data_IF_243105914423
#
_entry.id   IF_243105914423
#
_cell.length_a   1.000
_cell.length_b   1.000
_cell.length_c   1.000
_cell.angle_alpha   90.00
_cell.angle_beta   90.00
_cell.angle_gamma   90.00
#
_symmetry.space_group_name_H-M   'P 1'
#
loop_
_entity.id
_entity.type
_entity.pdbx_description
1 polymer ?
#
# COMPACT_ATOMS: atom_id res chain seq x y z
N UNK A 1 16.21 23.46 1.31
CA UNK A 1 15.40 22.89 0.82
C UNK A 1 15.09 21.85 0.90
N UNK A 2 15.35 20.60 0.84
CA UNK A 2 15.37 19.49 1.01
C UNK A 2 15.39 18.72 2.19
N UNK A 3 16.30 19.50 2.75
CA UNK A 3 16.11 19.29 4.58
C UNK A 3 14.94 19.59 5.25
N UNK A 4 14.37 20.59 4.87
CA UNK A 4 13.14 21.15 5.57
C UNK A 4 12.42 19.96 5.38
N UNK A 5 11.53 19.46 4.19
CA UNK A 5 10.88 18.57 3.58
C UNK A 5 11.03 17.15 4.50
N UNK A 6 12.80 16.66 4.63
CA UNK A 6 12.60 14.99 5.38
C UNK A 6 12.59 15.67 6.44
N UNK A 7 12.79 16.62 7.02
CA UNK A 7 12.51 16.60 8.51
C UNK A 7 11.09 16.55 9.01
N UNK A 8 10.02 17.56 8.13
CA UNK A 8 8.71 17.33 8.39
C UNK A 8 8.29 16.33 7.70
N UNK A 9 8.96 15.51 6.45
CA UNK A 9 8.22 13.97 6.66
C UNK A 9 8.85 13.02 8.20
N UNK A 10 10.08 13.13 8.27
CA UNK A 10 10.22 12.43 9.59
C UNK A 10 9.60 12.78 10.41
N UNK A 11 9.12 14.14 10.86
CA UNK A 11 8.53 14.16 12.16
C UNK A 11 6.80 13.53 12.32
N UNK A 12 6.17 13.67 10.95
CA UNK A 12 4.84 12.84 10.68
C UNK A 12 4.83 11.63 11.18
N UNK A 13 6.09 10.69 9.99
CA UNK A 13 6.30 9.62 10.28
C UNK A 13 6.59 8.75 12.03
N UNK A 14 7.55 9.72 12.39
CA UNK A 14 7.54 9.52 13.95
C UNK A 14 6.03 9.44 15.25
N UNK A 15 5.44 10.95 14.57
CA UNK A 15 4.25 10.61 15.26
C UNK A 15 2.98 10.14 14.75
N UNK A 16 2.63 9.32 13.19
CA UNK A 16 1.32 8.70 12.88
C UNK A 16 1.31 7.59 13.77
N UNK A 17 1.94 6.88 14.29
CA UNK A 17 1.71 5.58 14.89
C UNK A 17 0.87 6.50 16.48
N UNK A 18 0.80 6.96 17.13
CA UNK A 18 0.29 7.34 17.97
C UNK A 18 -1.19 8.56 17.87
N UNK A 19 -1.19 9.24 16.75
CA UNK A 19 -2.02 10.28 16.25
C UNK A 19 -3.27 8.64 15.85
N UNK A 20 -2.96 7.23 15.16
CA UNK A 20 -3.78 6.17 14.52
C UNK A 20 -4.08 5.51 16.05
N UNK A 21 -3.58 5.80 17.14
CA UNK A 21 -4.33 5.36 18.50
C UNK A 21 -5.18 5.62 18.90
N UNK A 22 -5.00 7.28 18.93
CA UNK A 22 -5.52 8.34 19.40
C UNK A 22 -7.16 8.66 17.96
N UNK A 23 -7.01 7.84 16.82
CA UNK A 23 -7.91 7.99 16.20
C UNK A 23 -7.80 9.34 15.40
N UNK A 24 -7.13 10.34 15.60
CA UNK A 24 -6.68 11.43 14.99
C UNK A 24 -6.35 11.74 13.66
N UNK A 25 -6.89 11.09 12.84
CA UNK A 25 -6.98 10.47 11.14
C UNK A 25 -6.70 12.23 10.78
N UNK A 26 -7.98 12.61 10.82
CA UNK A 26 -7.56 14.24 10.35
C UNK A 26 -6.81 14.99 10.53
N UNK A 27 -5.98 15.35 11.49
CA UNK A 27 -4.49 16.29 11.44
C UNK A 27 -3.45 15.24 11.17
N UNK A 28 -3.22 14.07 11.02
CA UNK A 28 -2.33 12.77 9.99
C UNK A 28 -2.39 13.50 8.74
N UNK A 29 -3.77 13.73 8.00
CA UNK A 29 -4.03 13.94 6.73
C UNK A 29 -3.72 15.53 6.35
N UNK A 30 -4.39 15.89 7.16
CA UNK A 30 -3.53 17.44 7.10
C UNK A 30 -2.34 17.73 7.26
N UNK A 31 -1.45 17.19 7.83
CA UNK A 31 -0.14 17.26 7.68
C UNK A 31 0.49 16.43 6.62
N UNK A 32 -0.24 16.05 6.34
CA UNK A 32 0.30 15.21 4.83
C UNK A 32 0.09 15.98 3.95
N UNK A 33 -1.28 16.46 3.86
CA UNK A 33 -1.37 17.53 2.68
C UNK A 33 -0.50 18.30 2.53
N UNK A 34 -0.17 19.04 3.47
CA UNK A 34 0.72 20.28 3.94
C UNK A 34 2.14 20.07 3.28
N UNK A 35 2.83 18.55 3.64
CA UNK A 35 4.05 18.23 3.17
C UNK A 35 3.76 18.01 1.61
N UNK A 36 2.93 17.88 1.27
CA UNK A 36 2.45 17.62 0.05
C UNK A 36 2.48 19.08 -0.85
N UNK A 37 2.25 19.97 -0.13
CA UNK A 37 2.05 21.07 -0.85
C UNK A 37 3.28 22.11 -0.80
N UNK A 38 4.29 21.45 0.21
CA UNK A 38 5.30 21.85 0.37
C UNK A 38 6.69 21.19 -0.53
N UNK A 39 6.16 20.23 -1.17
CA UNK A 39 7.22 19.42 -2.34
C UNK A 39 7.87 20.13 -3.22
N UNK A 40 8.93 19.99 -3.84
CA UNK A 40 9.47 21.51 -4.74
C UNK A 40 10.46 20.49 -5.76
N UNK A 41 10.05 19.02 -5.89
CA UNK A 41 10.27 18.22 -6.78
C UNK A 41 9.62 17.23 -6.93
N UNK A 42 9.50 16.39 -7.95
CA UNK A 42 8.57 15.23 -8.45
C UNK A 42 8.62 13.95 -7.54
N UNK A 43 9.90 14.29 -6.82
CA UNK A 43 10.49 13.03 -6.04
C UNK A 43 10.02 12.67 -4.91
N UNK A 44 10.30 14.50 -4.26
CA UNK A 44 9.50 14.55 -2.62
C UNK A 44 7.81 14.72 -3.05
N UNK A 45 7.01 15.07 -4.05
CA UNK A 45 5.26 14.81 -4.93
C UNK A 45 5.30 13.50 -4.93
N UNK A 46 6.24 12.86 -5.28
CA UNK A 46 5.47 11.12 -5.14
C UNK A 46 5.86 10.39 -3.60
N UNK A 47 6.87 10.97 -3.05
CA UNK A 47 6.83 10.44 -1.52
C UNK A 47 5.48 10.92 -0.82
N UNK A 48 5.11 12.21 -0.70
CA UNK A 48 4.12 12.93 -0.37
C UNK A 48 2.86 11.98 -0.30
N UNK A 49 2.75 11.96 -1.70
CA UNK A 49 1.25 11.34 -2.52
C UNK A 49 1.43 9.68 -1.50
N UNK A 50 2.80 9.08 -1.75
CA UNK A 50 2.49 7.94 -1.31
C UNK A 50 2.14 7.40 0.06
N UNK A 51 2.81 8.68 0.83
CA UNK A 51 2.18 8.66 2.30
C UNK A 51 0.80 8.76 2.75
N UNK A 52 0.81 9.98 1.88
CA UNK A 52 -1.04 10.05 1.98
C UNK A 52 -2.11 8.93 1.41
N UNK A 53 -1.59 8.02 0.23
CA UNK A 53 -2.29 6.95 0.03
C UNK A 53 -2.31 6.07 1.06
N UNK A 54 -0.82 5.88 1.20
CA UNK A 54 -1.03 5.11 2.67
C UNK A 54 -1.69 5.21 3.65
N UNK A 55 -1.79 6.51 4.05
CA UNK A 55 -2.47 7.08 5.34
C UNK A 55 -4.37 7.14 4.96
N UNK A 56 -4.83 6.80 3.91
CA UNK A 56 -5.94 6.82 3.51
C UNK A 56 -6.77 5.45 3.40
N UNK A 57 -5.55 4.79 3.24
CA UNK A 57 -5.36 3.14 3.06
C UNK A 57 -5.70 2.30 4.52
N UNK A 58 -4.49 2.82 5.75
CA UNK A 58 -5.08 2.98 7.22
C UNK A 58 -6.78 2.95 7.79
N UNK A 59 -6.91 4.67 7.36
CA UNK A 59 -7.60 4.65 7.80
C UNK A 59 -9.24 4.22 7.09
N UNK A 60 -8.94 3.67 6.17
CA UNK A 60 -9.98 3.09 5.13
C UNK A 60 -10.02 1.57 5.78
N UNK A 61 -8.82 1.11 6.58
CA UNK A 61 -9.08 -0.32 7.25
C UNK A 61 -9.59 -0.15 8.57
N UNK A 62 -9.09 1.12 9.23
CA UNK A 62 -9.82 1.14 10.77
C UNK A 62 -11.49 1.77 11.13
N UNK A 63 -11.59 2.53 9.76
CA UNK A 63 -12.86 3.07 10.09
C UNK A 63 -13.59 2.31 9.47
N UNK A 64 -13.78 1.46 8.33
CA UNK A 64 -14.16 0.67 7.43
C UNK A 64 -15.90 1.06 6.72
N UNK A 65 -15.10 2.95 6.55
CA UNK A 65 -16.14 3.65 5.75
C UNK A 65 -16.03 3.74 4.33
N UNK A 66 -16.99 3.13 3.47
CA UNK A 66 -17.49 2.85 2.12
C UNK A 66 -16.40 4.31 1.59
N UNK A 67 -16.82 5.53 1.74
CA UNK A 67 -15.74 6.56 1.17
C UNK A 67 -14.96 6.22 1.58
N UNK A 68 -14.09 6.26 2.74
CA UNK A 68 -12.48 6.24 3.04
C UNK A 68 -11.88 5.05 2.04
N UNK A 69 -12.49 3.93 1.91
CA UNK A 69 -12.57 2.93 1.44
C UNK A 69 -11.99 3.80 -0.48
N UNK A 70 -13.08 3.99 -0.95
CA UNK A 70 -13.42 4.68 -1.86
C UNK A 70 -11.38 5.52 -2.24
N UNK A 71 -11.55 6.61 -1.55
CA UNK A 71 -10.63 7.63 -1.34
C UNK A 71 -8.95 7.36 -1.47
N UNK A 72 -8.97 5.84 -0.75
CA UNK A 72 -7.68 4.71 -0.46
C UNK A 72 -7.43 4.38 -2.12
N UNK A 73 -8.58 3.35 -2.44
CA UNK A 73 -8.31 2.86 -3.65
C UNK A 73 -8.15 3.45 -5.12
N UNK A 74 -8.81 5.05 -4.79
CA UNK A 74 -8.50 6.16 -6.12
C UNK A 74 -6.98 6.67 -5.86
N UNK A 75 -6.45 7.14 -4.55
CA UNK A 75 -5.32 7.55 -4.32
C UNK A 75 -3.91 6.21 -4.85
N UNK A 76 -4.49 4.88 -4.27
CA UNK A 76 -3.26 4.07 -4.57
C UNK A 76 -3.16 3.96 -5.92
N UNK A 77 -4.11 3.81 -7.10
CA UNK A 77 -4.22 4.19 -8.69
C UNK A 77 -3.41 5.21 -8.87
N UNK A 78 -3.74 6.24 -8.22
CA UNK A 78 -2.69 7.13 -8.65
C UNK A 78 -1.44 7.15 -8.83
N UNK A 79 -0.95 6.45 -7.41
CA UNK A 79 0.56 6.00 -7.49
C UNK A 79 0.70 4.68 -8.43
N UNK A 80 -0.08 3.97 -8.72
CA UNK A 80 0.49 2.78 -9.91
C UNK A 80 0.51 3.30 -11.23
N UNK A 81 -0.53 4.11 -11.53
CA UNK A 81 -0.24 5.12 -13.32
C UNK A 81 0.91 5.65 -13.50
N UNK A 82 1.43 6.33 -12.78
CA UNK A 82 2.94 7.20 -13.28
C UNK A 82 4.50 5.75 -12.93
N UNK A 83 4.11 4.97 -12.42
CA UNK A 83 5.32 3.98 -11.88
C UNK A 83 4.72 2.64 -12.25
N UNK A 84 4.12 2.01 -12.97
CA UNK A 84 3.73 0.80 -13.33
C UNK A 84 4.83 -0.25 -13.05
N UNK A 85 6.32 -0.22 -13.10
CA UNK A 85 7.05 -0.78 -12.36
C UNK A 85 6.85 -1.05 -10.97
N UNK A 86 6.84 -0.02 -10.57
CA UNK A 86 7.02 0.17 -9.00
C UNK A 86 6.49 -1.51 -8.49
N UNK A 87 7.10 -2.41 -8.13
CA UNK A 87 6.17 -3.59 -7.04
C UNK A 87 6.04 -3.31 -5.78
N UNK A 88 5.83 -2.34 -5.51
CA UNK A 88 5.64 -1.69 -3.44
C UNK A 88 4.09 -0.92 -3.62
N UNK A 89 4.03 -0.26 -5.17
CA UNK A 89 2.27 0.25 -5.14
C UNK A 89 1.55 -0.98 -5.86
N UNK A 90 2.59 -1.65 -6.40
CA UNK A 90 1.37 -2.98 -7.10
C UNK A 90 0.90 -3.87 -5.29
N UNK A 91 1.72 -3.68 -4.57
CA UNK A 91 1.65 -5.17 -3.51
C UNK A 91 0.81 -4.19 -2.46
N UNK A 92 1.12 -2.47 -2.03
CA UNK A 92 -0.27 -1.92 -1.29
C UNK A 92 -1.59 -2.07 -2.19
N UNK A 93 -1.72 -1.64 -3.31
CA UNK A 93 -3.20 -2.23 -3.99
C UNK A 93 -3.70 -3.60 -4.17
N UNK A 94 -3.11 -4.52 -3.94
CA UNK A 94 -3.23 -5.85 -4.06
C UNK A 94 -3.78 -6.40 -2.36
N UNK A 95 -2.96 -5.60 -1.21
CA UNK A 95 -3.70 -5.25 0.08
C UNK A 95 -5.25 -4.81 0.15
N UNK A 96 -5.03 -3.36 -0.02
CA UNK A 96 -6.16 -3.08 -0.05
C UNK A 96 -7.24 -3.44 -1.05
N UNK A 97 -7.29 -4.52 -1.90
CA UNK A 97 -8.04 -5.04 -2.35
C UNK A 97 -8.49 -6.35 -1.57
N UNK A 98 -7.25 -7.05 -0.65
CA UNK A 98 -7.81 -8.32 -0.10
C UNK A 98 -8.19 -7.65 1.62
N UNK A 99 -7.80 -6.65 2.04
CA UNK A 99 -8.41 -6.45 3.47
C UNK A 99 -8.97 -5.27 3.06
N UNK A 100 -9.40 -4.23 2.82
CA UNK A 100 -10.28 -3.21 2.66
C UNK A 100 -11.59 -3.51 2.09
N UNK A 101 -11.38 -3.67 0.69
CA UNK A 101 -12.41 -3.87 0.04
C UNK A 101 -12.73 -5.46 -0.18
N UNK A 102 -12.32 -6.15 0.20
CA UNK A 102 -12.52 -7.49 0.17
C UNK A 102 -12.87 -8.29 -0.77
N UNK A 103 -12.69 -7.08 -1.86
CA UNK A 103 -12.76 -8.21 -3.25
C UNK A 103 -11.58 -9.11 -3.65
N UNK A 104 -11.79 -10.75 -3.52
CA UNK A 104 -10.78 -11.43 -3.70
C UNK A 104 -10.63 -12.10 -5.15
N UNK A 105 -11.42 -11.32 -6.12
CA UNK A 105 -11.08 -11.61 -7.44
C UNK A 105 -9.92 -10.77 -7.80
N UNK A 106 -10.51 -9.34 -7.22
CA UNK A 106 -9.26 -8.60 -7.73
C UNK A 106 -8.11 -8.34 -7.26
N UNK A 107 -7.90 -8.85 -6.13
CA UNK A 107 -6.73 -9.45 -5.11
C UNK A 107 -5.88 -10.64 -5.65
N UNK A 108 -6.80 -11.16 -6.54
CA UNK A 108 -6.01 -12.28 -6.67
C UNK A 108 -5.58 -11.74 -7.94
N UNK A 109 -6.05 -11.13 -9.32
CA UNK A 109 -5.08 -10.37 -10.13
C UNK A 109 -4.20 -9.59 -9.98
N UNK A 110 -4.59 -8.58 -9.17
CA UNK A 110 -3.59 -7.84 -9.03
C UNK A 110 -2.44 -8.38 -8.05
N UNK A 111 -2.51 -9.43 -7.18
CA UNK A 111 -1.34 -10.01 -6.84
C UNK A 111 -0.01 -10.43 -7.68
N UNK A 112 -0.81 -11.45 -8.67
CA UNK A 112 -0.22 -11.84 -10.02
C UNK A 112 0.68 -10.63 -10.85
N UNK A 113 0.32 -9.58 -10.96
CA UNK A 113 1.17 -8.22 -11.35
C UNK A 113 2.15 -7.74 -10.45
N UNK A 114 1.22 -8.24 -9.32
CA UNK A 114 2.71 -7.52 -8.10
C UNK A 114 4.14 -8.68 -8.28
N UNK A 115 3.39 -9.71 -8.52
CA UNK A 115 4.36 -10.74 -8.42
C UNK A 115 5.58 -10.83 -9.31
N UNK A 116 4.75 -10.15 -10.61
CA UNK A 116 5.93 -9.92 -11.91
C UNK A 116 6.73 -9.18 -11.22
N UNK A 117 6.37 -8.16 -11.25
CA UNK A 117 6.90 -6.53 -10.53
C UNK A 117 8.20 -6.85 -9.40
N UNK A 118 7.77 -7.63 -8.80
CA UNK A 118 8.83 -7.70 -7.60
C UNK A 118 9.62 -8.76 -8.12
N UNK A 119 9.51 -10.01 -9.02
CA UNK A 119 10.66 -10.64 -9.38
C UNK A 119 11.48 -9.89 -10.22
N UNK A 120 10.78 -8.80 -11.14
CA UNK A 120 11.75 -7.83 -12.28
C UNK A 120 12.71 -7.49 -11.07
N UNK A 121 11.96 -6.27 -9.90
CA UNK A 121 12.83 -5.89 -9.00
C UNK A 121 14.15 -6.49 -8.41
N UNK A 122 13.75 -7.57 -8.00
CA UNK A 122 13.95 -8.42 -7.01
C UNK A 122 13.90 -7.86 -5.49
N UNK A 123 13.21 -7.83 -5.70
CA UNK A 123 12.66 -6.97 -4.19
C UNK A 123 10.98 -7.05 -3.88
N UNK A 124 10.47 -6.95 -2.67
CA UNK A 124 9.43 -7.65 -2.14
C UNK A 124 8.61 -8.79 -2.43
N UNK A 125 9.34 -9.89 -3.33
CA UNK A 125 9.12 -10.84 -3.02
C UNK A 125 8.33 -11.53 -2.68
N UNK A 126 8.95 -11.79 -1.40
CA UNK A 126 8.48 -12.57 -0.18
C UNK A 126 7.15 -12.21 0.60
N UNK A 127 7.16 -10.82 0.49
CA UNK A 127 6.06 -10.35 0.80
C UNK A 127 4.57 -10.67 -0.14
N UNK A 128 5.26 -10.37 -1.16
CA UNK A 128 4.10 -10.89 -2.19
C UNK A 128 3.31 -12.33 -2.32
N UNK A 129 4.55 -12.84 -2.19
CA UNK A 129 4.34 -14.54 -2.20
C UNK A 129 3.28 -14.83 -0.70
N UNK A 130 3.62 -13.93 0.32
CA UNK A 130 2.53 -14.34 1.19
C UNK A 130 1.71 -13.34 1.38
N UNK A 131 1.18 -12.43 0.59
CA UNK A 131 -0.32 -12.17 0.01
C UNK A 131 -0.52 -13.08 -0.88
N UNK A 132 0.20 -13.22 -1.43
CA UNK A 132 -0.77 -14.41 -2.52
C UNK A 132 -1.15 -15.53 -1.99
N UNK A 133 -0.63 -16.44 -1.10
CA UNK A 133 -1.00 -17.44 -0.58
C UNK A 133 -2.00 -16.93 0.09
N UNK A 134 -2.21 -16.02 0.87
CA UNK A 134 -3.66 -15.41 2.12
C UNK A 134 -4.91 -15.59 1.32
N UNK A 135 -4.71 -14.80 0.37
CA UNK A 135 -5.71 -14.43 -0.76
C UNK A 135 -6.25 -16.43 -1.30
N UNK A 136 -5.04 -16.81 -1.75
CA UNK A 136 -5.61 -18.32 -2.10
C UNK A 136 -6.72 -18.75 -0.94
N UNK A 137 -5.88 -18.83 0.07
CA UNK A 137 -6.15 -19.63 1.59
C UNK A 137 -7.93 -18.61 1.86
N UNK A 138 -8.29 -17.53 1.62
CA UNK A 138 -9.32 -16.76 1.71
C UNK A 138 -10.06 -16.98 0.72
N UNK A 139 -10.03 -17.29 -1.34
CA UNK A 139 -10.58 -18.62 -1.70
C UNK A 139 -10.88 -19.64 -1.70
N UNK A 140 -10.47 -20.41 -0.84
CA UNK A 140 -10.29 -21.76 -0.62
C UNK A 140 -9.71 -22.32 -1.66
N UNK A 141 -8.79 -22.03 -2.40
CA UNK A 141 -7.67 -22.60 -3.39
C UNK A 141 -6.71 -23.10 -2.50
N UNK A 142 -6.84 -24.13 -2.63
CA UNK A 142 -6.22 -25.05 -1.51
C UNK A 142 -5.31 -25.51 -2.36
N UNK A 143 -5.26 -26.36 -3.74
CA UNK A 143 -4.71 -25.93 -4.71
C UNK A 143 -3.68 -25.48 -4.85
N UNK A 144 -3.84 -24.34 -5.40
CA UNK A 144 -2.81 -22.84 -5.81
C UNK A 144 -2.18 -22.69 -4.02
N UNK A 145 -2.65 -22.91 -3.26
CA UNK A 145 -2.21 -22.42 -2.07
C UNK A 145 -0.81 -23.39 -1.76
N UNK A 146 -1.32 -24.62 -1.88
CA UNK A 146 -0.21 -25.73 -1.68
C UNK A 146 1.25 -25.85 -2.54
N UNK A 147 0.86 -25.24 -4.13
CA UNK A 147 1.63 -25.22 -4.97
C UNK A 147 2.85 -23.94 -4.63
N UNK A 148 2.22 -23.01 -4.22
CA UNK A 148 3.14 -21.79 -3.61
C UNK A 148 3.89 -22.42 -2.48
N UNK A 149 3.74 -22.55 -1.54
CA UNK A 149 4.08 -22.88 -0.34
C UNK A 149 5.17 -24.51 -0.73
N UNK A 150 4.71 -25.36 -1.40
CA UNK A 150 6.01 -26.13 -2.56
C UNK A 150 7.07 -25.31 -2.73
N UNK A 151 6.88 -24.56 -4.31
CA UNK A 151 8.22 -23.37 -4.46
C UNK A 151 8.84 -22.70 -4.11
N UNK A 152 8.27 -22.80 -2.43
CA UNK A 152 9.25 -22.29 -1.31
C UNK A 152 10.22 -22.38 -0.43
N UNK A 153 9.82 -23.66 -0.49
CA UNK A 153 10.69 -25.04 0.31
C UNK A 153 11.96 -25.37 -0.32
N UNK A 154 12.09 -25.41 -1.53
CA UNK A 154 12.97 -25.92 -2.01
C UNK A 154 13.97 -24.35 -1.99
N UNK A 155 15.76 -25.19 -1.62
CA UNK A 155 16.60 -24.62 -1.63
C UNK A 155 17.22 -23.26 -2.70
#
# INVERSE_FOLDING_TARGET
>A
MRDAFNQQHTQICNSQSAAYRERRFADVEAQLTALLDAAHDDSERNCAWAELAGHHHVTALLTKDPAANQRALNALQTCVAPCPEDALNWLRLTEHFHYVSQDLNEAAQCVETTLAKALQEGNFVRQTLGARIRIALKRQDWGHSAAIAESLAEP
#
